data_IF_095802878621
#
_entry.id   IF_095802878621
#
_cell.length_a   1.000
_cell.length_b   1.000
_cell.length_c   1.000
_cell.angle_alpha   90.00
_cell.angle_beta   90.00
_cell.angle_gamma   90.00
#
_symmetry.space_group_name_H-M   'P 1'
#
loop_
_entity.id
_entity.type
_entity.pdbx_description
1 polymer ?
#
# COMPACT_ATOMS: atom_id res chain seq x y z
N UNK A 1 13.08 -3.09 -38.73
CA UNK A 1 11.90 -3.46 -38.60
C UNK A 1 11.33 -4.45 -38.01
N UNK A 2 11.50 -5.33 -37.19
CA UNK A 2 10.71 -6.75 -37.40
C UNK A 2 9.74 -6.62 -35.96
N UNK A 3 8.74 -7.46 -35.83
CA UNK A 3 7.71 -7.20 -35.52
C UNK A 3 7.69 -8.65 -35.00
N UNK A 4 7.33 -8.49 -33.42
CA UNK A 4 6.92 -9.84 -32.76
C UNK A 4 5.63 -9.67 -31.84
N UNK A 5 4.39 -9.18 -32.20
CA UNK A 5 3.85 -10.41 -31.91
C UNK A 5 3.00 -10.30 -30.81
N UNK A 6 1.76 -9.70 -30.26
CA UNK A 6 0.82 -10.03 -29.30
C UNK A 6 0.16 -10.95 -29.40
N UNK A 7 0.06 -11.91 -28.31
CA UNK A 7 -1.56 -12.78 -28.38
C UNK A 7 -1.43 -12.97 -26.63
N UNK A 8 -2.94 -12.35 -26.53
CA UNK A 8 -3.20 -12.51 -24.72
C UNK A 8 -3.46 -13.70 -24.96
N UNK A 9 -3.67 -14.47 -23.53
CA UNK A 9 -4.81 -15.19 -23.52
C UNK A 9 -5.29 -15.22 -21.24
N UNK A 10 -5.99 -14.46 -21.00
CA UNK A 10 -7.11 -14.79 -19.95
C UNK A 10 -7.20 -16.01 -19.55
N UNK A 11 -6.94 -16.47 -18.23
CA UNK A 11 -7.09 -17.30 -17.47
C UNK A 11 -7.61 -17.48 -16.20
N UNK A 12 -8.84 -17.25 -15.69
CA UNK A 12 -9.51 -17.45 -14.64
C UNK A 12 -9.78 -18.66 -14.56
N UNK A 13 -9.57 -19.72 -13.42
CA UNK A 13 -10.08 -20.44 -12.97
C UNK A 13 -9.60 -20.62 -11.15
N UNK A 14 -11.08 -20.75 -10.71
CA UNK A 14 -11.14 -20.80 -9.17
C UNK A 14 -11.45 -22.70 -8.93
N UNK A 15 -11.50 -22.67 -7.69
CA UNK A 15 -11.27 -24.31 -7.10
C UNK A 15 -10.46 -25.08 -7.04
N UNK A 16 -9.58 -25.52 -6.55
CA UNK A 16 -10.40 -26.41 -5.25
C UNK A 16 -9.48 -27.20 -3.76
N UNK A 17 -9.66 -27.17 -2.99
CA UNK A 17 -9.53 -27.79 -1.88
C UNK A 17 -9.46 -28.90 -1.52
N UNK A 18 -8.67 -29.61 -1.48
CA UNK A 18 -8.27 -31.29 -1.18
C UNK A 18 -7.12 -31.93 -0.73
N UNK A 19 -6.86 -32.23 0.73
CA UNK A 19 -6.75 -33.32 0.99
C UNK A 19 -4.80 -33.08 1.48
N UNK A 20 -4.54 -32.44 2.74
CA UNK A 20 -3.34 -33.32 3.20
C UNK A 20 -2.25 -34.48 2.70
N UNK A 21 -1.37 -33.98 2.26
CA UNK A 21 -0.44 -34.97 2.20
C UNK A 21 0.80 -34.07 3.22
N UNK A 22 1.38 -35.14 4.40
CA UNK A 22 2.78 -33.82 5.31
C UNK A 22 4.01 -34.05 4.34
N UNK A 23 4.71 -33.05 4.62
CA UNK A 23 6.13 -32.77 4.40
C UNK A 23 6.18 -32.00 3.20
N UNK A 24 5.77 -30.84 3.44
CA UNK A 24 6.91 -29.26 3.87
C UNK A 24 5.77 -28.56 4.34
N UNK A 25 6.31 -28.43 5.69
CA UNK A 25 5.60 -26.71 6.23
C UNK A 25 6.52 -25.57 5.10
N UNK A 26 5.72 -24.67 4.54
CA UNK A 26 6.63 -23.80 4.12
C UNK A 26 7.33 -23.17 4.63
N UNK A 27 8.56 -23.02 4.49
CA UNK A 27 9.58 -22.08 5.58
C UNK A 27 9.10 -20.70 5.31
N UNK A 28 8.12 -20.55 6.29
CA UNK A 28 7.75 -19.23 7.11
C UNK A 28 9.44 -18.59 6.93
N UNK A 29 9.78 -17.59 6.19
CA UNK A 29 11.00 -16.96 6.61
C UNK A 29 10.24 -15.60 6.32
N UNK A 30 9.71 -15.54 7.71
CA UNK A 30 9.59 -14.07 8.00
C UNK A 30 10.05 -12.60 7.45
N UNK A 31 11.82 -12.85 7.55
CA UNK A 31 12.44 -12.06 6.97
C UNK A 31 12.21 -11.33 5.62
N UNK A 32 12.54 -12.86 4.63
CA UNK A 32 11.64 -12.75 3.35
C UNK A 32 11.08 -11.72 2.79
N UNK A 33 9.85 -12.35 3.41
CA UNK A 33 8.44 -11.40 3.32
C UNK A 33 8.59 -10.06 4.17
N UNK A 34 9.16 -9.73 5.15
CA UNK A 34 9.55 -8.56 5.78
C UNK A 34 10.17 -7.67 4.78
N UNK A 35 11.44 -7.65 3.98
CA UNK A 35 11.96 -7.01 2.96
C UNK A 35 11.15 -6.69 1.69
N UNK A 36 10.06 -7.35 1.13
CA UNK A 36 9.21 -7.98 0.21
C UNK A 36 8.18 -6.24 0.80
N UNK A 37 7.74 -6.36 1.87
CA UNK A 37 6.55 -5.80 2.77
C UNK A 37 7.16 -3.94 2.24
N UNK A 38 8.54 -4.03 3.01
CA UNK A 38 8.99 -3.10 3.70
C UNK A 38 9.49 -2.06 1.35
N UNK A 39 9.59 -2.77 0.89
CA UNK A 39 9.58 -2.22 -0.64
C UNK A 39 8.45 -2.00 -1.18
N UNK A 40 7.11 -2.83 -0.64
CA UNK A 40 6.58 -2.19 -1.14
C UNK A 40 5.45 -0.64 -0.52
N UNK A 41 5.90 -0.76 1.15
CA UNK A 41 5.66 0.06 1.99
C UNK A 41 6.21 1.28 1.16
N UNK A 42 7.55 1.43 1.02
CA UNK A 42 8.58 2.30 0.37
C UNK A 42 7.84 3.00 -1.28
N UNK A 43 7.25 2.10 -2.12
CA UNK A 43 6.57 2.30 -3.30
C UNK A 43 5.38 3.07 -3.13
N UNK A 44 4.48 2.92 -1.99
CA UNK A 44 3.31 3.32 -1.41
C UNK A 44 3.26 4.80 -0.67
N UNK A 45 4.83 4.73 -0.38
CA UNK A 45 4.09 6.81 0.12
C UNK A 45 3.57 7.77 -0.51
N UNK A 46 4.23 7.54 -2.22
CA UNK A 46 3.80 8.40 -2.66
C UNK A 46 2.06 8.08 -2.53
N UNK A 47 1.18 7.27 -2.97
CA UNK A 47 0.02 6.84 -2.62
C UNK A 47 -0.73 7.34 -1.50
N UNK A 48 -0.11 7.07 -0.38
CA UNK A 48 -0.59 7.50 1.26
C UNK A 48 -0.53 9.34 1.03
N UNK A 49 0.82 10.14 0.08
CA UNK A 49 0.38 11.55 0.35
C UNK A 49 -0.75 11.82 -0.61
N UNK A 50 -0.95 10.94 -1.77
CA UNK A 50 -1.96 11.47 -2.81
C UNK A 50 -3.62 10.99 -1.75
N UNK A 51 -3.72 10.34 -1.03
CA UNK A 51 -4.47 10.24 -0.06
C UNK A 51 -4.74 10.97 0.62
N UNK A 52 -3.85 11.46 1.45
CA UNK A 52 -3.80 12.49 2.06
C UNK A 52 -4.22 13.93 1.82
N UNK A 53 -3.80 13.98 0.84
CA UNK A 53 -4.13 15.30 0.35
C UNK A 53 -5.39 15.54 -0.25
N UNK A 54 -5.81 14.68 -1.17
CA UNK A 54 -7.35 14.42 -1.94
C UNK A 54 -8.30 14.81 -0.54
N UNK A 55 -8.63 13.71 0.73
CA UNK A 55 -8.89 13.58 1.88
C UNK A 55 -9.10 14.82 2.16
N UNK A 56 -7.69 15.68 2.46
CA UNK A 56 -8.09 17.32 3.29
C UNK A 56 -8.91 17.94 2.76
N UNK A 57 -9.26 18.02 0.98
CA UNK A 57 -10.30 18.83 0.20
C UNK A 57 -11.69 18.72 0.00
N UNK A 58 -11.77 17.17 0.12
CA UNK A 58 -12.75 16.50 -0.45
C UNK A 58 -13.61 15.53 0.61
N UNK A 59 -13.04 15.53 1.89
CA UNK A 59 -13.13 15.02 3.59
C UNK A 59 -14.43 13.80 2.86
N UNK A 60 -13.63 12.56 1.83
CA UNK A 60 -14.07 11.38 1.93
C UNK A 60 -14.09 10.43 2.87
N UNK A 61 -13.39 10.68 3.89
CA UNK A 61 -13.08 9.35 4.70
C UNK A 61 -13.71 10.27 6.17
N UNK A 62 -14.36 9.56 7.06
CA UNK A 62 -14.84 9.51 7.53
C UNK A 62 -14.12 10.31 8.93
N UNK A 63 -14.33 11.16 10.06
CA UNK A 63 -13.61 11.52 10.94
C UNK A 63 -12.68 10.64 11.85
N UNK A 64 -13.34 9.54 12.19
CA UNK A 64 -12.82 8.20 12.84
C UNK A 64 -11.83 7.58 11.97
N UNK A 65 -12.57 7.42 10.03
CA UNK A 65 -11.22 7.06 9.40
C UNK A 65 -9.77 7.61 8.81
N UNK A 66 -10.42 9.17 8.96
CA UNK A 66 -9.13 9.99 8.83
C UNK A 66 -7.94 9.74 10.17
N UNK A 67 -8.31 9.48 11.19
CA UNK A 67 -7.38 9.31 12.77
C UNK A 67 -6.80 7.84 12.23
N UNK A 68 -7.75 7.24 12.18
CA UNK A 68 -7.02 5.65 11.85
C UNK A 68 -6.01 5.41 10.60
N UNK A 69 -6.64 6.51 9.81
CA UNK A 69 -5.30 7.00 8.24
C UNK A 69 -4.10 7.39 8.98
N UNK A 70 -4.44 8.25 9.49
CA UNK A 70 -3.02 9.06 10.10
C UNK A 70 -2.15 8.38 11.32
N UNK A 71 -3.06 7.62 12.15
CA UNK A 71 -2.51 6.51 12.85
C UNK A 71 -1.29 5.97 12.31
N UNK A 72 -1.88 5.14 11.17
CA UNK A 72 -1.56 4.26 10.66
C UNK A 72 -0.30 4.40 9.51
N UNK A 73 -0.22 5.67 9.00
CA UNK A 73 1.17 6.77 8.39
C UNK A 73 1.69 6.75 9.08
N UNK A 74 1.38 7.25 10.70
CA UNK A 74 2.90 7.81 11.76
C UNK A 74 3.30 6.41 12.17
N UNK A 75 2.91 5.05 11.95
CA UNK A 75 3.32 3.88 12.48
C UNK A 75 4.15 3.48 11.43
N UNK A 76 4.12 2.73 10.24
CA UNK A 76 4.53 2.73 9.29
C UNK A 76 6.15 3.99 8.96
N UNK A 77 5.88 5.11 9.20
CA UNK A 77 6.70 6.24 9.13
C UNK A 77 7.94 5.81 10.31
N UNK A 78 7.51 5.38 11.53
CA UNK A 78 8.63 5.01 12.26
C UNK A 78 9.39 3.54 12.17
N UNK A 79 8.64 2.38 11.36
CA UNK A 79 8.98 1.76 10.78
C UNK A 79 10.24 1.91 9.88
N UNK A 80 9.77 2.88 8.46
CA UNK A 80 10.89 3.17 7.79
C UNK A 80 11.91 3.69 8.25
N UNK A 81 11.51 4.63 9.15
CA UNK A 81 13.04 5.74 10.17
C UNK A 81 14.44 4.78 10.38
N UNK A 82 13.39 3.55 11.54
CA UNK A 82 14.05 2.61 12.04
C UNK A 82 15.07 1.75 11.03
N UNK A 83 13.98 1.16 10.17
CA UNK A 83 15.13 -0.30 9.46
C UNK A 83 15.43 0.55 7.61
N UNK A 84 15.70 2.19 8.07
CA UNK A 84 16.51 3.16 7.01
C UNK A 84 16.37 2.33 5.53
N UNK A 85 14.62 2.39 5.41
CA UNK A 85 14.39 1.83 4.21
C UNK A 85 14.88 2.29 2.73
N UNK A 86 15.27 3.58 3.11
CA UNK A 86 15.04 4.44 2.31
C UNK A 86 15.92 5.83 3.04
N UNK A 87 17.06 6.66 1.92
CA UNK A 87 17.10 7.68 2.29
C UNK A 87 16.58 9.24 2.43
N UNK A 88 16.19 10.13 3.69
CA UNK A 88 14.81 10.90 3.55
C UNK A 88 15.01 11.76 2.65
N UNK A 89 16.08 11.86 1.93
CA UNK A 89 15.34 12.92 0.41
C UNK A 89 14.84 12.13 -0.31
N UNK A 90 14.00 10.34 -0.60
CA UNK A 90 13.97 10.17 -1.35
C UNK A 90 12.56 9.88 -0.79
N UNK A 91 12.50 9.62 0.64
CA UNK A 91 10.66 10.15 1.32
C UNK A 91 10.14 11.04 0.59
N UNK A 92 10.87 12.40 0.74
CA UNK A 92 10.71 13.29 0.66
C UNK A 92 9.83 13.85 -0.91
N UNK A 93 10.54 13.01 -1.90
CA UNK A 93 10.44 13.08 -3.60
C UNK A 93 9.34 12.91 -3.79
N UNK A 94 9.11 11.32 -3.15
CA UNK A 94 7.76 10.19 -2.71
C UNK A 94 6.83 11.49 -2.56
N UNK A 95 6.83 12.19 -1.34
CA UNK A 95 5.98 13.12 -1.25
C UNK A 95 5.75 14.37 -2.08
N UNK A 96 6.75 14.84 -2.65
CA UNK A 96 6.28 15.80 -3.23
C UNK A 96 5.20 15.12 -4.88
N UNK A 97 6.00 14.04 -5.34
CA UNK A 97 5.20 13.67 -6.38
C UNK A 97 3.72 13.28 -6.41
N UNK A 98 3.44 12.77 -4.84
CA UNK A 98 1.98 12.78 -4.06
C UNK A 98 1.18 13.81 -4.21
N UNK A 99 1.70 14.60 -3.73
CA UNK A 99 1.20 15.94 -3.97
C UNK A 99 1.22 16.73 -4.86
N UNK A 100 2.14 16.25 -6.50
CA UNK A 100 1.82 16.81 -7.48
C UNK A 100 0.55 16.18 -8.04
N UNK A 101 0.66 14.50 -7.93
CA UNK A 101 -0.20 14.27 -8.62
C UNK A 101 -2.25 13.99 -7.90
N UNK A 102 -1.97 14.73 -6.68
CA UNK A 102 -3.52 14.91 -5.61
C UNK A 102 -3.59 16.27 -6.76
N UNK A 103 -2.99 17.20 -7.16
CA UNK A 103 -3.42 18.63 -8.17
C UNK A 103 -3.84 18.14 -9.60
N UNK A 104 -3.73 16.71 -9.75
CA UNK A 104 -4.30 16.50 -11.21
C UNK A 104 -5.94 16.56 -11.39
N UNK A 105 -6.40 17.10 -12.59
CA UNK A 105 -8.11 17.50 -13.19
C UNK A 105 -9.38 16.22 -12.25
N UNK A 106 -8.84 14.87 -12.44
CA UNK A 106 -9.53 13.98 -11.98
C UNK A 106 -9.79 13.77 -10.38
N UNK A 107 -8.72 14.35 -9.85
CA UNK A 107 -8.78 14.60 -8.48
C UNK A 107 -9.27 15.95 -8.07
N UNK A 108 -9.29 17.02 -8.03
CA UNK A 108 -9.86 18.19 -7.84
C UNK A 108 -11.56 18.18 -7.94
N UNK A 109 -11.96 17.63 -8.82
CA UNK A 109 -13.75 17.63 -8.05
C UNK A 109 -14.28 16.78 -7.27
N UNK A 110 -13.64 15.90 -6.46
CA UNK A 110 -14.11 15.38 -5.70
C UNK A 110 -15.08 14.44 -6.12
N UNK A 111 -15.03 13.91 -7.09
CA UNK A 111 -15.75 12.97 -8.02
C UNK A 111 -15.42 11.01 -7.28
N UNK A 112 -15.97 10.50 -7.81
CA UNK A 112 -15.48 8.90 -7.76
C UNK A 112 -14.37 8.33 -7.55
N UNK A 113 -13.53 9.18 -8.96
CA UNK A 113 -12.31 8.93 -8.60
C UNK A 113 -11.47 8.96 -7.68
N UNK A 114 -11.86 10.29 -7.20
CA UNK A 114 -11.13 10.82 -5.61
C UNK A 114 -11.41 9.83 -4.96
N UNK A 115 -13.29 9.55 -4.74
CA UNK A 115 -13.68 8.36 -4.02
C UNK A 115 -12.54 7.42 -3.75
N UNK A 116 -12.53 6.64 -4.96
CA UNK A 116 -11.55 5.40 -5.21
C UNK A 116 -10.61 5.35 -5.11
N UNK A 117 -9.39 7.03 -4.97
CA UNK A 117 -8.04 6.76 -5.00
C UNK A 117 -8.16 6.51 -3.35
N UNK A 118 -9.33 7.51 -2.67
CA UNK A 118 -8.68 7.41 -1.33
C UNK A 118 -9.56 6.07 -0.44
N UNK A 119 -10.48 5.58 -0.76
CA UNK A 119 -10.77 4.54 -0.13
C UNK A 119 -9.91 3.65 -0.33
N UNK A 120 -9.26 2.82 -1.50
CA UNK A 120 -8.66 2.52 -2.20
C UNK A 120 -7.48 2.55 -1.36
N UNK A 121 -6.46 3.48 -1.27
CA UNK A 121 -4.91 3.43 -0.87
C UNK A 121 -5.05 3.46 0.74
N UNK A 122 -6.78 4.11 1.45
CA UNK A 122 -6.47 3.84 2.78
C UNK A 122 -6.42 2.18 3.35
N UNK A 123 -7.34 1.51 2.25
CA UNK A 123 -7.46 0.33 2.34
C UNK A 123 -5.85 -0.66 2.33
N UNK A 124 -4.87 -0.65 1.79
CA UNK A 124 -3.70 -1.04 1.38
C UNK A 124 -2.70 -0.74 2.17
N UNK A 125 -3.06 1.17 3.54
CA UNK A 125 -2.70 1.57 4.33
C UNK A 125 -2.56 0.70 5.11
N UNK A 126 -3.92 0.30 5.15
CA UNK A 126 -4.60 -0.89 6.95
C UNK A 126 -3.80 -2.13 6.50
N UNK A 127 -3.84 -2.59 5.52
CA UNK A 127 -2.98 -3.97 5.47
C UNK A 127 -2.00 -3.73 5.38
N UNK A 128 -0.97 -3.25 4.87
CA UNK A 128 0.51 -2.70 5.18
C UNK A 128 0.96 -2.89 6.34
N UNK A 129 0.56 -1.61 7.45
CA UNK A 129 0.24 -1.31 8.82
C UNK A 129 0.11 -2.93 9.24
N UNK A 130 -0.98 -3.47 9.08
CA UNK A 130 -1.18 -4.67 9.87
C UNK A 130 -0.07 -6.11 9.86
N UNK A 131 0.46 -6.05 8.34
CA UNK A 131 1.53 -6.75 7.82
C UNK A 131 3.10 -6.25 8.76
N UNK A 132 2.93 -5.49 8.61
CA UNK A 132 4.58 -4.64 8.93
C UNK A 132 4.44 -4.49 10.50
N UNK A 133 3.52 -4.21 10.90
CA UNK A 133 3.86 -3.96 12.78
C UNK A 133 2.53 -4.75 13.39
N UNK A 134 1.58 -4.60 13.26
CA UNK A 134 0.49 -5.80 13.85
C UNK A 134 0.93 -7.23 13.85
N UNK A 135 1.97 -7.81 12.95
CA UNK A 135 2.40 -8.90 12.83
C UNK A 135 3.66 -8.98 14.32
N UNK A 136 3.43 -8.07 14.78
CA UNK A 136 4.87 -8.40 16.27
C UNK A 136 4.04 -7.81 17.52
N UNK A 137 2.66 -8.20 17.87
CA UNK A 137 1.61 -8.18 18.71
C UNK A 137 1.24 -9.44 19.39
N UNK A 138 1.45 -10.92 19.06
CA UNK A 138 1.35 -11.91 19.05
C UNK A 138 2.58 -12.50 19.76
N UNK A 139 3.73 -12.29 19.85
CA UNK A 139 4.53 -13.14 20.44
C UNK A 139 5.28 -12.26 22.09
N UNK A 140 3.77 -12.45 22.97
CA UNK A 140 4.52 -11.81 24.53
C UNK A 140 3.39 -12.57 24.86
#
# INVERSE_FOLDING_TARGET
MKKLINIILLSTALISFSAVSDEEKPVENPDFDRKQLLKILLHHYQSMTVTWFINSQCFILSYEETREYEFYVGELNKVAQKEQIAPLAHLYTMQRNGEQVSKMEKYRSCGKDAESVVKGNFSITKRLYGDIVGSRKGKG
#
